data_IF_195837747925
#
_entry.id   IF_195837747925
#
_cell.length_a   1.000
_cell.length_b   1.000
_cell.length_c   1.000
_cell.angle_alpha   90.00
_cell.angle_beta   90.00
_cell.angle_gamma   90.00
#
_symmetry.space_group_name_H-M   'P 1'
#
loop_
_entity.id
_entity.type
_entity.pdbx_description
1 polymer ?
#
# COMPACT_ATOMS: atom_id res chain seq x y z
N UNK A 1 4.45 -15.71 6.62
CA UNK A 1 2.86 -14.84 7.09
C UNK A 1 3.35 -13.48 6.69
N UNK A 2 2.89 -12.91 5.25
CA UNK A 2 3.69 -11.42 5.26
C UNK A 2 2.22 -10.54 5.73
N UNK A 3 2.80 -9.83 7.35
CA UNK A 3 1.68 -9.40 8.03
C UNK A 3 1.40 -7.56 7.52
N UNK A 4 2.31 -7.38 5.90
CA UNK A 4 2.12 -6.09 5.89
C UNK A 4 0.60 -6.00 4.78
N UNK A 5 -0.30 -5.03 5.14
CA UNK A 5 -1.28 -4.66 3.80
C UNK A 5 -1.49 -3.30 3.82
N UNK A 6 -1.41 -3.11 2.18
CA UNK A 6 -1.34 -2.21 1.95
C UNK A 6 -3.17 -1.18 1.36
N UNK A 7 -2.98 -0.29 0.81
CA UNK A 7 -3.80 0.41 0.11
C UNK A 7 -3.31 1.50 -0.58
N UNK A 8 -3.40 1.95 -2.36
CA UNK A 8 -2.97 2.51 -2.76
C UNK A 8 -4.35 3.39 -3.25
N UNK A 9 -4.16 4.67 -3.48
CA UNK A 9 -5.17 5.49 -4.08
C UNK A 9 -4.60 6.02 -5.67
N UNK A 10 -4.98 6.20 -6.48
CA UNK A 10 -5.57 7.01 -7.99
C UNK A 10 -3.70 7.10 -8.54
N UNK A 11 -3.11 7.58 -8.21
CA UNK A 11 -2.01 8.39 -7.91
C UNK A 11 -0.84 7.38 -8.05
N UNK A 12 -0.73 5.74 -7.24
CA UNK A 12 0.20 5.00 -7.41
C UNK A 12 -0.28 3.68 -7.84
N UNK A 13 -1.17 3.77 -8.55
CA UNK A 13 -2.39 2.66 -8.59
C UNK A 13 -1.48 1.46 -9.45
N UNK A 14 -0.46 1.70 -10.05
CA UNK A 14 0.23 1.10 -11.04
C UNK A 14 1.32 0.51 -9.72
N UNK A 15 1.49 0.37 -8.71
CA UNK A 15 2.23 -0.39 -7.73
C UNK A 15 1.41 -1.50 -7.73
N UNK A 16 -0.47 -1.97 -7.57
CA UNK A 16 -1.14 -2.57 -6.92
C UNK A 16 -0.60 -3.88 -7.70
N UNK A 17 -0.22 -3.87 -8.65
CA UNK A 17 0.29 -5.37 -9.30
C UNK A 17 1.49 -6.18 -8.76
N UNK A 18 2.52 -5.37 -8.78
CA UNK A 18 3.46 -5.73 -8.39
C UNK A 18 3.59 -6.15 -7.15
N UNK A 19 2.95 -4.90 -6.07
CA UNK A 19 3.10 -5.78 -4.20
C UNK A 19 1.66 -6.91 -4.46
N UNK A 20 0.99 -7.19 -5.04
CA UNK A 20 0.14 -8.29 -4.88
C UNK A 20 1.44 -9.60 -5.45
N UNK A 21 2.22 -9.33 -6.22
CA UNK A 21 3.19 -10.40 -6.99
C UNK A 21 4.20 -10.76 -6.01
N UNK A 22 4.76 -9.61 -5.64
CA UNK A 22 5.68 -9.64 -3.95
C UNK A 22 4.85 -10.16 -3.14
N UNK A 23 4.05 -11.21 -2.82
CA UNK A 23 2.98 -11.56 -2.32
C UNK A 23 2.10 -10.59 -0.76
N UNK A 24 2.11 -9.07 -0.87
CA UNK A 24 1.29 -8.27 -0.08
C UNK A 24 -0.12 -7.87 -0.26
N UNK A 25 -0.72 -8.15 0.58
CA UNK A 25 -2.16 -7.78 0.54
C UNK A 25 -2.56 -6.11 0.18
N UNK A 26 -2.67 -6.10 -1.30
CA UNK A 26 -2.77 -4.27 -1.59
C UNK A 26 -4.13 -4.78 -2.18
N UNK A 27 -5.27 -3.26 -1.66
CA UNK A 27 -5.98 -3.13 -1.94
C UNK A 27 -5.74 -1.73 -2.85
N UNK A 28 -6.67 -1.72 -4.03
CA UNK A 28 -6.75 -0.46 -4.85
C UNK A 28 -7.95 0.70 -4.45
N UNK A 29 -7.83 1.44 -4.03
CA UNK A 29 -8.65 3.16 -3.42
C UNK A 29 -9.45 3.20 -4.86
N UNK A 30 -10.33 2.80 -4.71
CA UNK A 30 -11.25 2.80 -6.98
C UNK A 30 -11.83 4.41 -6.96
N UNK A 31 -11.89 5.34 -5.36
CA UNK A 31 -12.21 6.64 -5.14
C UNK A 31 -13.36 6.69 -4.06
N UNK A 32 -13.42 7.94 -4.04
CA UNK A 32 -13.93 8.54 -2.68
C UNK A 32 -13.34 9.63 -2.10
N UNK A 33 -13.67 10.04 -1.00
CA UNK A 33 -13.03 11.07 -0.42
C UNK A 33 -11.69 10.69 0.21
N UNK A 34 -11.04 11.66 0.71
CA UNK A 34 -9.62 11.64 1.11
C UNK A 34 -9.74 10.84 2.47
N UNK A 35 -10.86 11.25 3.09
CA UNK A 35 -11.52 10.87 4.24
C UNK A 35 -11.62 9.56 4.70
N UNK A 36 -12.38 9.25 3.68
CA UNK A 36 -12.44 7.64 3.27
C UNK A 36 -11.61 6.68 3.43
N UNK A 37 -10.85 6.72 2.39
CA UNK A 37 -9.95 6.45 2.14
C UNK A 37 -8.92 6.09 3.85
N UNK A 38 -8.55 7.26 4.33
CA UNK A 38 -7.79 7.15 5.72
C UNK A 38 -8.93 6.18 6.65
N UNK A 39 -9.67 6.47 6.71
CA UNK A 39 -10.91 5.36 7.95
C UNK A 39 -11.01 4.30 7.50
N UNK A 40 -11.13 3.45 5.98
CA UNK A 40 -10.36 2.55 5.69
C UNK A 40 -9.41 1.60 5.91
N UNK A 41 -8.02 2.56 5.69
CA UNK A 41 -6.51 2.63 5.97
C UNK A 41 -7.21 1.52 7.52
N UNK A 42 -7.42 2.83 8.37
CA UNK A 42 -7.19 2.38 10.06
C UNK A 42 -8.77 1.19 10.28
N UNK A 43 -9.77 0.89 9.57
CA UNK A 43 -10.96 -0.40 10.07
C UNK A 43 -9.82 -1.44 9.47
N UNK A 44 -9.10 -1.69 8.56
CA UNK A 44 -8.71 -3.43 8.01
C UNK A 44 -6.68 -3.00 8.18
N UNK A 45 -6.56 -1.54 9.34
CA UNK A 45 -5.05 -1.78 9.57
C UNK A 45 -4.40 -1.74 8.25
N UNK A 46 -4.34 -1.29 7.10
CA UNK A 46 -3.50 -0.79 5.88
C UNK A 46 -2.61 -0.33 6.41
N UNK A 47 -1.87 -0.02 5.77
CA UNK A 47 -0.78 1.20 5.41
C UNK A 47 -1.14 1.95 4.16
N UNK A 48 -1.16 3.05 3.76
CA UNK A 48 -2.04 4.00 2.66
C UNK A 48 -0.32 4.19 2.14
N UNK A 49 -0.06 3.56 0.78
CA UNK A 49 0.45 3.95 -0.46
C UNK A 49 -0.11 5.07 -1.21
N UNK A 50 1.10 6.51 -1.04
CA UNK A 50 0.08 7.47 -1.99
C UNK A 50 1.56 8.64 -2.84
N UNK A 51 1.49 9.27 -3.74
CA UNK A 51 2.17 10.70 -3.86
C UNK A 51 1.39 12.15 -2.97
N UNK A 52 0.05 12.52 -2.58
CA UNK A 52 -0.48 12.92 -1.87
C UNK A 52 0.37 13.19 -0.81
N UNK A 53 0.67 14.54 -0.90
CA UNK A 53 1.58 15.06 0.60
C UNK A 53 0.12 15.65 1.31
N UNK A 54 -0.81 16.36 0.50
CA UNK A 54 -1.92 16.24 1.31
C UNK A 54 -3.11 15.35 2.68
N UNK A 55 -2.63 13.81 1.75
CA UNK A 55 -2.61 12.65 3.00
C UNK A 55 -1.90 12.52 3.97
N UNK A 56 -0.72 13.32 3.71
CA UNK A 56 -0.11 13.02 5.17
C UNK A 56 0.01 14.36 5.93
N UNK A 57 -0.94 15.08 6.05
CA UNK A 57 -1.47 16.10 6.74
C UNK A 57 -2.53 15.76 7.41
N UNK A 58 -3.29 14.76 7.15
CA UNK A 58 -4.66 14.59 8.26
C UNK A 58 -3.81 13.84 9.50
N UNK A 59 -4.97 14.43 10.50
CA UNK A 59 -4.74 14.29 11.54
C UNK A 59 -4.35 12.81 12.51
N UNK A 60 -5.10 11.90 11.54
CA UNK A 60 -4.99 10.35 11.74
C UNK A 60 -2.91 9.91 11.45
N UNK A 61 -2.55 10.23 10.44
CA UNK A 61 -1.11 9.82 9.78
C UNK A 61 -0.99 10.72 11.03
N UNK A 62 -0.85 12.15 11.49
CA UNK A 62 0.24 12.45 12.17
C UNK A 62 0.29 12.36 13.47
N UNK A 63 -0.95 11.70 13.98
CA UNK A 63 -0.96 11.11 15.07
C UNK A 63 -0.28 9.64 15.20
N UNK A 64 0.17 9.33 14.16
CA UNK A 64 0.42 7.38 14.01
C UNK A 64 -1.19 6.35 13.84
N UNK A 65 -1.78 7.07 14.20
CA UNK A 65 -3.03 6.59 14.50
C UNK A 65 -3.01 5.36 12.94
N UNK A 66 -2.69 5.90 11.99
CA UNK A 66 -2.91 5.24 10.50
C UNK A 66 -1.57 5.82 9.91
N UNK A 67 -0.82 4.49 9.15
CA UNK A 67 0.56 4.25 8.79
C UNK A 67 0.41 4.57 7.40
N UNK A 68 1.25 5.84 6.62
CA UNK A 68 1.65 5.99 5.21
C UNK A 68 2.42 6.34 4.96
N UNK A 69 2.57 5.47 3.68
CA UNK A 69 3.91 6.00 3.21
C UNK A 69 4.08 6.78 2.34
N UNK A 70 4.60 8.01 1.66
CA UNK A 70 4.62 9.17 0.74
C UNK A 70 5.26 8.71 -0.07
N UNK A 71 5.48 8.40 -1.25
CA UNK A 71 6.50 8.25 -2.55
C UNK A 71 6.97 9.45 -3.17
N UNK A 72 8.34 9.28 -3.43
CA UNK A 72 9.00 10.87 -4.22
C UNK A 72 8.72 10.54 -5.99
N UNK A 73 9.00 9.36 -6.05
CA UNK A 73 9.30 9.41 -7.87
C UNK A 73 7.68 8.73 -8.44
N UNK A 74 7.39 9.24 -9.75
CA UNK A 74 6.58 8.83 -10.58
C UNK A 74 7.36 7.77 -11.20
N UNK A 75 8.33 6.85 -11.39
CA UNK A 75 8.42 6.07 -11.90
C UNK A 75 8.36 4.66 -11.28
N UNK A 76 7.61 3.97 -12.05
CA UNK A 76 7.16 2.78 -10.80
C UNK A 76 7.90 1.61 -10.67
N UNK A 77 9.45 1.80 -11.23
CA UNK A 77 9.81 0.65 -10.87
C UNK A 77 10.72 1.40 -9.74
N UNK A 78 11.14 2.66 -9.43
CA UNK A 78 11.36 3.15 -8.49
C UNK A 78 10.79 4.03 -7.29
N UNK A 79 9.43 3.78 -7.25
CA UNK A 79 8.12 3.33 -6.67
C UNK A 79 8.28 2.22 -5.39
N UNK A 80 8.65 1.55 -6.31
CA UNK A 80 8.50 -0.41 -5.96
C UNK A 80 9.93 -0.13 -4.96
N UNK A 81 10.72 0.43 -5.78
CA UNK A 81 12.27 0.06 -4.67
C UNK A 81 11.96 1.17 -3.16
N UNK A 82 11.67 2.38 -3.48
CA UNK A 82 10.69 3.22 -1.98
C UNK A 82 10.19 2.49 -1.04
N UNK A 83 9.50 1.47 -1.87
CA UNK A 83 8.27 1.06 -0.99
C UNK A 83 9.43 -0.20 -0.27
N UNK A 84 10.32 -0.70 -0.84
CA UNK A 84 10.93 -1.96 -0.42
C UNK A 84 12.07 -1.48 0.64
N UNK A 85 12.70 -0.25 0.69
CA UNK A 85 13.35 0.24 1.31
C UNK A 85 12.69 0.80 2.97
N UNK A 86 11.88 0.83 2.72
CA UNK A 86 11.13 0.94 3.91
C UNK A 86 10.70 -0.12 4.67
N UNK A 87 10.53 -1.32 3.39
CA UNK A 87 10.25 -2.60 4.27
C UNK A 87 11.44 -3.32 4.96
N UNK A 88 12.80 -2.85 4.19
CA UNK A 88 13.63 -3.67 4.49
C UNK A 88 13.73 -4.04 5.75
N UNK A 89 13.24 -3.88 7.01
CA UNK A 89 14.26 -4.58 7.88
C UNK A 89 13.20 -5.40 8.72
N UNK A 90 11.92 -6.23 7.69
CA UNK A 90 11.61 -7.23 8.01
C UNK A 90 11.55 -8.92 6.81
N UNK A 91 12.12 -8.34 5.60
CA UNK A 91 12.63 -9.92 4.77
C UNK A 91 11.25 -10.60 4.77
N UNK A 92 10.02 -10.31 4.50
CA UNK A 92 9.03 -10.62 4.52
C UNK A 92 8.54 -10.29 3.36
N UNK A 93 8.90 -11.79 2.32
CA UNK A 93 8.39 -11.58 0.82
C UNK A 93 7.97 -12.73 0.74
N UNK A 94 6.48 -13.07 0.27
CA UNK A 94 6.19 -14.26 -0.19
C UNK A 94 5.42 -14.46 -1.46
N UNK A 95 6.48 -14.32 -2.68
CA UNK A 95 5.78 -14.23 -3.92
C UNK A 95 5.20 -14.92 -4.89
N UNK A 96 4.27 -14.57 -5.51
CA UNK A 96 3.53 -15.35 -6.47
C UNK A 96 2.28 -16.18 -5.06
N UNK A 97 1.82 -15.54 -3.73
CA UNK A 97 0.89 -15.96 -3.38
C UNK A 97 -0.92 -15.14 -3.24
N UNK A 98 -0.39 -14.17 -3.88
CA UNK A 98 -1.42 -13.59 -4.02
C UNK A 98 -2.06 -13.03 -5.50
N UNK A 99 -3.05 -13.50 -6.32
CA UNK A 99 -3.74 -13.35 -7.42
C UNK A 99 -3.27 -11.43 -7.81
N UNK A 100 -2.81 -11.25 -8.42
CA UNK A 100 -2.40 -9.60 -9.29
C UNK A 100 -4.05 -9.12 -9.44
N UNK A 101 -4.48 -9.45 -9.91
CA UNK A 101 -6.31 -8.96 -10.27
C UNK A 101 -6.93 -9.08 -9.07
N UNK A 102 -7.36 -9.91 -8.73
CA UNK A 102 -8.00 -9.90 -7.34
C UNK A 102 -7.69 -9.76 -6.01
N UNK A 103 -6.10 -9.82 -5.88
CA UNK A 103 -5.75 -9.61 -4.54
C UNK A 103 -5.79 -10.97 -3.63
N UNK A 104 -6.60 -11.91 -3.78
CA UNK A 104 -6.92 -12.96 -3.08
C UNK A 104 -5.89 -14.36 -3.07
N UNK A 105 -5.89 -15.24 -2.08
CA UNK A 105 -4.84 -16.12 -1.91
C UNK A 105 -4.75 -16.71 -3.03
N UNK A 106 -3.74 -17.63 -3.43
CA UNK A 106 -3.21 -18.36 -4.97
C UNK A 106 -2.94 -20.25 -3.71
N UNK A 107 -3.97 -21.23 -4.17
CA UNK A 107 -3.51 -22.45 -3.78
C UNK A 107 -2.74 -23.17 -5.07
N UNK A 108 -1.94 -23.67 -4.06
CA UNK A 108 -0.92 -24.51 -5.13
C UNK A 108 -1.68 -25.32 -5.82
#
# INVERSE_FOLDING_TARGET
MNDFKFIIDQNAGKLVKWLRMLGYDTVFFEGGDDSELVNLARSESRIIITRDTGIMKRRLITSGLVSAILLTSEIPRVQIREVLHILETKNCFAPFTRCMECNGLLEE
#
